data_IF_415394206594
#
_entry.id   IF_415394206594
#
_cell.length_a   1.000
_cell.length_b   1.000
_cell.length_c   1.000
_cell.angle_alpha   90.00
_cell.angle_beta   90.00
_cell.angle_gamma   90.00
#
_symmetry.space_group_name_H-M   'P 1'
#
loop_
_entity.id
_entity.type
_entity.pdbx_description
1 polymer ?
#
# COMPACT_ATOMS: atom_id res chain seq x y z
N UNK A 1 -4.22 -4.48 33.87
CA UNK A 1 -3.13 -3.30 32.59
C UNK A 1 -3.51 -4.00 31.19
N UNK A 2 -4.25 -3.92 30.08
CA UNK A 2 -4.02 -4.32 28.93
C UNK A 2 -5.04 -4.22 27.89
N UNK A 3 -6.46 -4.59 28.00
CA UNK A 3 -7.65 -4.38 27.12
C UNK A 3 -8.61 -2.66 27.14
N UNK A 4 -8.44 -2.37 28.42
CA UNK A 4 -9.41 -0.78 28.10
C UNK A 4 -8.71 -0.11 26.98
N UNK A 5 -7.03 0.36 27.58
CA UNK A 5 -6.28 0.71 27.01
C UNK A 5 -5.93 0.75 25.53
N UNK A 6 -5.86 -0.28 24.83
CA UNK A 6 -5.92 -0.82 23.68
C UNK A 6 -7.29 -0.59 23.05
N UNK A 7 -8.09 -0.45 23.13
CA UNK A 7 -9.67 -0.04 22.73
C UNK A 7 -9.39 1.12 22.69
N UNK A 8 -8.80 1.90 23.78
CA UNK A 8 -8.90 3.55 23.91
C UNK A 8 -8.03 4.00 22.41
N UNK A 9 -7.11 3.50 22.70
CA UNK A 9 -5.64 3.40 21.81
C UNK A 9 -6.46 3.48 20.15
N UNK A 10 -6.76 2.13 19.88
CA UNK A 10 -7.08 1.57 18.70
C UNK A 10 -8.56 2.61 18.20
N UNK A 11 -9.06 3.26 19.01
CA UNK A 11 -10.74 4.37 18.64
C UNK A 11 -9.72 5.86 18.03
N UNK A 12 -8.62 5.68 19.11
CA UNK A 12 -8.06 7.24 19.09
C UNK A 12 -7.58 7.45 17.16
N UNK A 13 -6.38 5.98 17.03
CA UNK A 13 -5.85 6.21 15.96
C UNK A 13 -6.74 6.11 14.67
N UNK A 14 -7.78 5.32 15.10
CA UNK A 14 -8.54 5.32 13.99
C UNK A 14 -9.46 6.54 13.45
N UNK A 15 -9.94 7.75 14.66
CA UNK A 15 -10.02 8.77 14.57
C UNK A 15 -8.96 9.69 13.63
N UNK A 16 -8.23 9.80 14.62
CA UNK A 16 -6.93 10.45 13.74
C UNK A 16 -6.69 10.38 12.41
N UNK A 17 -6.09 8.98 11.83
CA UNK A 17 -6.21 8.96 10.56
C UNK A 17 -7.42 9.23 9.56
N UNK A 18 -8.81 8.88 10.23
CA UNK A 18 -9.64 9.01 9.40
C UNK A 18 -9.86 10.63 8.75
N UNK A 19 -9.96 10.99 9.98
CA UNK A 19 -9.36 13.11 10.06
C UNK A 19 -8.57 13.14 8.64
N UNK A 20 -7.24 13.43 8.90
CA UNK A 20 -6.19 13.10 7.80
C UNK A 20 -6.52 12.80 6.28
N UNK A 21 -7.65 11.91 6.73
CA UNK A 21 -7.57 11.07 4.96
C UNK A 21 -8.85 11.89 4.81
N UNK A 22 -9.85 12.60 5.52
CA UNK A 22 -10.63 13.30 4.96
C UNK A 22 -10.58 14.44 4.64
N UNK A 23 -9.37 15.30 5.24
CA UNK A 23 -8.88 16.38 4.60
C UNK A 23 -8.73 16.48 3.11
N UNK A 24 -7.79 15.09 2.86
CA UNK A 24 -7.96 15.60 1.67
C UNK A 24 -8.38 14.95 0.81
N UNK A 25 -9.70 13.89 1.13
CA UNK A 25 -10.94 13.72 0.38
C UNK A 25 -11.53 14.48 -0.50
N UNK A 26 -11.80 15.55 -0.49
CA UNK A 26 -12.25 16.69 -1.41
C UNK A 26 -11.37 17.00 -2.91
N UNK A 27 -9.79 17.10 -2.46
CA UNK A 27 -9.03 17.03 -3.56
C UNK A 27 -9.11 15.80 -4.59
N UNK A 28 -10.24 14.52 -4.58
CA UNK A 28 -10.15 13.36 -5.28
C UNK A 28 -11.54 12.67 -5.17
N UNK A 29 -12.32 13.51 -4.63
CA UNK A 29 -13.73 13.26 -5.08
C UNK A 29 -14.02 13.59 -6.39
N UNK A 30 -15.30 12.73 -6.65
CA UNK A 30 -16.04 12.66 -7.79
C UNK A 30 -16.87 13.99 -7.65
N UNK A 31 -17.14 14.60 -8.73
CA UNK A 31 -18.46 15.37 -8.38
C UNK A 31 -19.68 14.85 -8.53
N UNK A 32 -20.67 15.27 -7.42
CA UNK A 32 -21.79 14.69 -6.73
C UNK A 32 -22.05 13.14 -6.22
N UNK A 33 -20.62 13.39 -5.65
CA UNK A 33 -20.45 11.94 -4.48
C UNK A 33 -20.73 12.70 -3.31
N UNK A 34 -21.67 11.77 -2.45
CA UNK A 34 -22.11 12.47 -1.08
C UNK A 34 -21.03 12.16 -0.07
N UNK A 35 -20.08 13.66 0.56
CA UNK A 35 -18.98 13.46 1.47
C UNK A 35 -19.00 12.93 2.58
N UNK A 36 -20.39 12.93 3.01
CA UNK A 36 -20.92 11.83 4.55
C UNK A 36 -20.49 10.70 4.29
N UNK A 37 -21.05 10.08 3.29
CA UNK A 37 -20.92 8.22 3.45
C UNK A 37 -19.52 7.92 2.63
N UNK A 38 -19.07 8.98 1.87
CA UNK A 38 -17.53 8.76 1.66
C UNK A 38 -16.56 8.73 2.53
N UNK A 39 -16.86 9.50 3.44
CA UNK A 39 -15.86 10.20 4.78
C UNK A 39 -16.55 8.87 5.62
N UNK A 40 -17.35 8.07 5.35
CA UNK A 40 -17.49 6.92 6.30
C UNK A 40 -17.58 5.55 6.03
N UNK A 41 -17.47 5.45 4.36
CA UNK A 41 -16.63 4.47 3.99
C UNK A 41 -14.42 4.26 4.11
N UNK A 42 -14.12 5.52 4.30
CA UNK A 42 -12.74 5.84 4.70
C UNK A 42 -12.15 5.86 6.05
N UNK A 43 -13.61 5.62 7.17
CA UNK A 43 -13.18 5.16 8.42
C UNK A 43 -13.12 3.62 8.19
N UNK A 44 -13.93 3.03 7.36
CA UNK A 44 -13.89 1.43 8.03
C UNK A 44 -12.40 1.04 6.98
N UNK A 45 -12.17 1.66 5.80
CA UNK A 45 -10.88 1.63 5.63
C UNK A 45 -9.85 1.35 6.10
N UNK A 46 -9.70 2.57 7.06
CA UNK A 46 -8.99 2.81 8.13
C UNK A 46 -8.90 2.00 9.06
N UNK A 47 -10.07 1.49 9.86
CA UNK A 47 -10.05 0.35 10.60
C UNK A 47 -9.72 -0.94 10.29
N UNK A 48 -10.29 -1.19 9.24
CA UNK A 48 -9.20 -2.41 8.25
C UNK A 48 -7.70 -2.37 7.98
N UNK A 49 -7.52 -1.32 7.72
CA UNK A 49 -5.84 -1.03 8.10
C UNK A 49 -4.75 -1.08 9.04
N UNK A 50 -5.57 -0.46 9.92
CA UNK A 50 -5.03 -0.28 11.43
C UNK A 50 -5.06 -2.02 12.20
N UNK A 51 -6.21 -2.92 11.57
CA UNK A 51 -5.97 -4.01 12.29
C UNK A 51 -5.32 -5.28 11.70
N UNK A 52 -5.23 -5.07 10.49
CA UNK A 52 -4.16 -5.63 9.24
C UNK A 52 -2.24 -5.09 10.01
N UNK A 53 -2.22 -4.16 10.24
CA UNK A 53 -0.84 -3.49 10.58
C UNK A 53 -0.36 -3.88 12.12
N UNK A 54 -1.64 -4.11 12.93
CA UNK A 54 -1.73 -4.74 14.07
C UNK A 54 -1.52 -6.61 13.88
N UNK A 55 -2.22 -7.18 12.84
CA UNK A 55 -1.26 -8.90 12.70
C UNK A 55 -0.01 -8.61 11.73
N UNK A 56 0.21 -8.02 11.02
CA UNK A 56 1.73 -7.63 10.23
C UNK A 56 2.62 -7.29 11.65
N UNK A 57 2.74 -6.68 12.75
CA UNK A 57 3.45 -6.48 13.57
C UNK A 57 3.43 -7.85 14.33
N UNK A 58 2.26 -8.41 14.67
CA UNK A 58 2.37 -9.36 15.50
C UNK A 58 2.69 -10.88 15.08
N UNK A 59 2.45 -11.40 13.66
CA UNK A 59 2.90 -12.32 13.53
C UNK A 59 4.20 -13.30 13.07
N UNK A 60 5.57 -12.59 13.72
CA UNK A 60 6.49 -12.84 13.54
C UNK A 60 7.11 -12.67 12.19
N UNK A 61 6.85 -12.08 11.35
CA UNK A 61 7.08 -11.69 10.07
C UNK A 61 8.01 -11.09 9.74
N UNK A 62 8.99 -10.46 9.24
CA UNK A 62 9.36 -9.35 8.51
C UNK A 62 8.64 -8.78 7.36
N UNK A 63 7.93 -8.09 7.18
CA UNK A 63 7.56 -7.47 6.25
C UNK A 63 7.85 -6.12 5.17
N UNK A 64 8.35 -6.26 4.26
CA UNK A 64 9.30 -4.93 3.53
C UNK A 64 8.25 -4.60 2.40
N UNK A 65 7.52 -2.92 3.09
CA UNK A 65 6.33 -2.53 2.16
C UNK A 65 7.19 -1.13 1.48
N UNK A 66 7.16 -1.09 0.22
CA UNK A 66 7.97 0.21 -0.32
C UNK A 66 6.89 0.68 -2.05
N UNK A 67 7.13 1.78 -1.63
CA UNK A 67 6.36 2.26 -3.14
C UNK A 67 7.36 3.09 -4.12
N UNK A 68 7.35 2.23 -5.38
CA UNK A 68 7.93 2.87 -6.28
C UNK A 68 7.92 4.22 -6.74
N UNK A 69 9.07 4.94 -6.52
CA UNK A 69 9.03 5.93 -7.09
C UNK A 69 9.36 6.69 -8.47
N UNK A 70 8.21 7.97 -8.36
CA UNK A 70 7.97 8.03 -9.91
C UNK A 70 9.04 8.31 -10.86
N UNK A 71 9.37 8.26 -12.13
CA UNK A 71 10.67 8.06 -12.64
C UNK A 71 11.39 7.05 -13.07
N UNK A 72 11.75 5.99 -11.78
CA UNK A 72 12.57 4.96 -11.63
C UNK A 72 12.10 4.00 -13.07
N UNK A 73 13.17 3.30 -13.05
CA UNK A 73 13.09 2.36 -13.92
C UNK A 73 12.07 1.11 -13.66
N UNK A 74 10.97 0.79 -14.67
CA UNK A 74 10.60 -0.78 -14.72
C UNK A 74 11.41 -1.36 -14.20
N UNK A 75 10.70 -2.45 -13.12
CA UNK A 75 11.05 -3.80 -13.13
C UNK A 75 10.30 -4.89 -12.87
N UNK A 76 10.12 -5.53 -13.97
CA UNK A 76 9.43 -7.23 -13.92
C UNK A 76 8.80 -7.56 -12.93
N UNK A 77 10.47 -7.84 -11.75
CA UNK A 77 10.06 -8.58 -10.42
C UNK A 77 9.17 -8.13 -9.34
N UNK A 78 9.36 -7.16 -9.42
CA UNK A 78 8.49 -5.91 -8.03
C UNK A 78 7.46 -5.10 -8.82
N UNK A 79 7.23 -5.31 -10.17
CA UNK A 79 6.40 -4.10 -10.43
C UNK A 79 5.39 -4.70 -11.66
N UNK A 80 4.07 -4.22 -11.87
CA UNK A 80 3.37 -4.70 -13.09
C UNK A 80 2.46 -3.22 -13.62
N UNK A 81 2.49 -3.23 -14.46
CA UNK A 81 2.48 -1.89 -15.83
C UNK A 81 0.84 -2.29 -15.84
N UNK A 82 0.40 -0.91 -15.16
CA UNK A 82 -1.56 -1.58 -15.56
C UNK A 82 -2.00 -0.45 -17.53
N UNK A 83 -1.08 0.24 -17.61
CA UNK A 83 -1.60 0.81 -18.85
C UNK A 83 -0.93 0.87 -19.91
N UNK A 84 -0.28 -0.57 -20.53
CA UNK A 84 0.34 -1.15 -21.35
C UNK A 84 0.08 -2.56 -21.65
N UNK A 85 0.14 -2.76 -22.94
CA UNK A 85 0.07 -4.49 -23.40
C UNK A 85 1.47 -4.80 -23.55
N UNK A 86 2.60 -3.72 -23.75
CA UNK A 86 3.98 -4.19 -24.00
C UNK A 86 4.37 -5.25 -22.63
N UNK A 87 4.92 -6.68 -23.34
CA UNK A 87 5.53 -7.24 -22.34
C UNK A 87 6.61 -7.45 -21.01
N UNK A 88 6.55 -7.20 -19.83
CA UNK A 88 6.87 -6.92 -19.11
C UNK A 88 8.53 -6.49 -19.13
N UNK A 89 8.91 -7.88 -19.70
CA UNK A 89 10.68 -7.83 -19.98
C UNK A 89 11.23 -7.09 -21.22
N UNK A 90 10.45 -6.51 -21.60
CA UNK A 90 10.70 -5.84 -23.15
C UNK A 90 10.40 -4.42 -22.50
N UNK A 91 9.74 -4.48 -21.33
CA UNK A 91 9.86 -2.66 -20.69
C UNK A 91 10.86 -2.53 -20.14
N UNK A 92 11.05 -3.62 -19.16
CA UNK A 92 12.58 -3.27 -18.79
C UNK A 92 13.84 -3.29 -19.52
N UNK A 93 13.96 -3.93 -20.46
CA UNK A 93 15.51 -4.11 -20.96
C UNK A 93 15.13 -2.51 -22.42
N UNK A 94 13.76 -2.02 -22.14
CA UNK A 94 14.06 -0.67 -23.32
C UNK A 94 14.25 0.26 -21.80
N UNK A 95 14.29 -0.21 -20.84
CA UNK A 95 14.49 0.68 -19.15
C UNK A 95 13.34 2.04 -19.41
N UNK A 96 12.33 1.88 -19.25
CA UNK A 96 10.63 2.43 -19.30
C UNK A 96 10.85 2.86 -18.04
N UNK A 97 10.54 4.13 -17.92
CA UNK A 97 10.02 5.23 -16.66
C UNK A 97 8.76 4.43 -16.46
N UNK A 98 8.29 4.26 -15.09
CA UNK A 98 7.40 4.76 -14.45
C UNK A 98 6.54 6.04 -14.02
N UNK A 99 5.53 6.40 -14.39
CA UNK A 99 4.90 7.45 -14.11
C UNK A 99 4.32 7.73 -12.66
N UNK A 100 3.98 6.62 -12.22
CA UNK A 100 2.82 6.59 -10.75
C UNK A 100 2.94 5.30 -10.13
N UNK A 101 2.72 4.91 -9.08
CA UNK A 101 3.08 3.50 -8.36
C UNK A 101 1.48 3.56 -7.51
N UNK A 102 0.76 2.44 -7.83
CA UNK A 102 -0.79 2.62 -8.01
C UNK A 102 -0.55 1.53 -6.54
N UNK A 103 0.10 1.10 -6.19
CA UNK A 103 0.01 -0.11 -5.14
C UNK A 103 1.98 -0.39 -4.79
N UNK A 104 1.56 -0.51 -3.49
CA UNK A 104 3.09 -0.68 -2.63
C UNK A 104 3.66 -2.03 -3.30
N UNK A 105 5.00 -2.13 -3.10
CA UNK A 105 5.67 -3.62 -3.21
C UNK A 105 5.56 -4.71 -2.56
N UNK A 106 5.48 -5.39 -2.22
CA UNK A 106 6.00 -6.12 -0.68
C UNK A 106 6.53 -7.69 -0.64
N UNK A 107 7.46 -7.30 0.20
CA UNK A 107 8.14 -8.55 0.15
C UNK A 107 8.03 -9.60 1.68
N UNK A 108 8.42 -10.53 2.15
CA UNK A 108 8.42 -11.23 3.33
C UNK A 108 9.96 -11.39 3.41
N UNK A 109 10.28 -10.84 4.53
CA UNK A 109 11.64 -11.55 5.01
C UNK A 109 11.53 -12.72 5.99
N UNK A 110 12.39 -14.16 5.59
CA UNK A 110 12.30 -14.91 6.83
C UNK A 110 13.54 -14.76 7.29
N UNK A 111 13.08 -14.86 8.75
CA UNK A 111 14.68 -15.34 9.38
C UNK A 111 14.52 -16.52 10.00
N UNK A 112 14.03 -17.44 9.64
CA UNK A 112 13.84 -18.23 10.29
C UNK A 112 14.93 -19.54 10.22
N UNK A 113 15.77 -19.26 9.62
CA UNK A 113 16.93 -19.96 8.93
C UNK A 113 18.24 -19.75 9.42
N UNK A 114 19.62 -20.18 8.66
CA UNK A 114 21.04 -19.97 8.56
C UNK A 114 21.20 -18.97 7.41
N UNK A 115 20.00 -18.40 6.82
CA UNK A 115 20.28 -17.00 5.70
C UNK A 115 18.58 -16.82 5.67
N UNK A 116 19.16 -15.44 5.14
CA UNK A 116 18.04 -14.25 5.32
C UNK A 116 17.00 -14.61 3.90
N UNK A 117 16.36 -14.89 3.49
CA UNK A 117 15.28 -15.39 2.29
C UNK A 117 14.28 -14.25 2.06
N UNK A 118 14.43 -13.47 0.70
CA UNK A 118 13.48 -12.49 0.54
C UNK A 118 12.34 -13.77 -0.21
N UNK A 119 10.95 -13.04 0.33
CA UNK A 119 10.19 -13.76 -1.20
C UNK A 119 9.32 -12.72 -1.11
N UNK A 120 8.89 -12.31 -2.85
CA UNK A 120 7.83 -11.14 -3.19
C UNK A 120 6.61 -11.66 -2.79
N UNK A 121 6.07 -10.90 -2.05
CA UNK A 121 4.22 -11.04 -2.06
C UNK A 121 3.55 -10.57 -2.96
N UNK A 122 4.14 -9.73 -3.33
CA UNK A 122 2.76 -8.75 -4.05
C UNK A 122 3.79 -7.89 -4.79
N UNK A 123 3.21 -7.54 -6.54
CA UNK A 123 4.37 -6.85 -7.04
C UNK A 123 3.22 -5.32 -7.21
N UNK A 124 3.83 -4.14 -6.97
CA UNK A 124 3.52 -2.78 -7.29
C UNK A 124 2.82 -2.88 -8.73
N UNK A 125 1.61 -2.46 -8.42
CA UNK A 125 1.04 -2.04 -10.13
C UNK A 125 1.43 -0.47 -10.13
N UNK A 126 1.58 -0.36 -11.54
CA UNK A 126 2.09 1.15 -11.95
C UNK A 126 1.97 1.90 -13.30
N UNK A 127 1.51 3.03 -13.59
CA UNK A 127 1.46 3.17 -14.24
C UNK A 127 2.91 3.82 -15.35
N UNK A 128 2.92 3.26 -16.55
CA UNK A 128 4.20 3.68 -17.19
C UNK A 128 4.62 5.25 -17.66
N UNK A 129 5.30 5.79 -18.47
CA UNK A 129 5.62 6.76 -19.21
C UNK A 129 5.28 5.67 -20.88
N UNK A 130 4.08 6.32 -21.66
CA UNK A 130 3.71 5.78 -23.04
C UNK A 130 4.84 6.56 -24.01
#
# INVERSE_FOLDING_TARGET
MGTQDYRGFRKYMIAQHTKKLRDILPLVLNPGINRSDAGRDLAVVVAKAFDLSAQLFTCGWTFIISMPEAGAKFAKPSMRARNSDVEPLELQMRGTRIRFAVTPFVTLRDDSGLAIVTRNIDRSSVLIEQ
#
